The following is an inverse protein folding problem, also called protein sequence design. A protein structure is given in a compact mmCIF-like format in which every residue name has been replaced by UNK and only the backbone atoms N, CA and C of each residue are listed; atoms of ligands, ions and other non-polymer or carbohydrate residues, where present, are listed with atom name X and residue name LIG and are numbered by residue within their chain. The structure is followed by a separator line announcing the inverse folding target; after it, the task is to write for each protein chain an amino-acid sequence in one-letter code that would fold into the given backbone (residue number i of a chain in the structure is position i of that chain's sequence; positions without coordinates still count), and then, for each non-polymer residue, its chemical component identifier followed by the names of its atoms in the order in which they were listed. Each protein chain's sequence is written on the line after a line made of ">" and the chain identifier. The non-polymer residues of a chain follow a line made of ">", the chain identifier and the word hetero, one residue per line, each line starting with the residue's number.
data_IF_141528507328
#
_entry.id   IF_141528507328
#
_cell.length_a   1.000
_cell.length_b   1.000
_cell.length_c   1.000
_cell.angle_alpha   90.00
_cell.angle_beta   90.00
_cell.angle_gamma   90.00
#
_symmetry.space_group_name_H-M   'P 1'
#
loop_
_entity.id
_entity.type
_entity.pdbx_description
1 polymer ?
#
# COMPACT_ATOMS: atom_id res chain seq x y z
N UNK A 1 -2.20 -6.87 46.83
CA UNK A 1 -1.63 -7.47 45.95
C UNK A 1 -2.23 -7.79 44.82
N UNK A 2 -1.53 -7.23 43.91
CA UNK A 2 -1.40 -6.99 42.35
C UNK A 2 -1.58 -8.11 41.46
N UNK A 3 -2.52 -8.37 41.32
CA UNK A 3 -2.49 -9.62 39.67
C UNK A 3 -2.22 -8.73 38.51
N UNK A 4 -1.20 -8.17 38.31
CA UNK A 4 -1.16 -7.70 37.21
C UNK A 4 -1.39 -8.24 35.40
N UNK A 5 -2.10 -8.29 34.91
CA UNK A 5 -2.39 -8.52 33.97
C UNK A 5 -1.32 -9.17 33.28
N UNK A 6 -1.44 -10.18 32.32
CA UNK A 6 -0.39 -11.17 31.79
C UNK A 6 0.03 -10.16 30.21
N UNK A 7 0.91 -9.39 30.64
CA UNK A 7 1.37 -8.80 29.05
C UNK A 7 1.54 -10.32 28.09
N UNK A 8 0.62 -9.05 27.02
CA UNK A 8 0.26 -10.53 26.23
C UNK A 8 1.38 -10.44 25.06
N UNK A 9 1.95 -11.13 25.15
CA UNK A 9 3.38 -11.50 24.43
C UNK A 9 3.39 -10.93 22.90
N UNK A 10 3.95 -9.39 23.48
CA UNK A 10 3.24 -9.44 21.92
C UNK A 10 4.75 -9.64 20.73
N UNK A 11 5.59 -10.32 20.59
CA UNK A 11 6.68 -10.90 19.90
C UNK A 11 7.10 -12.58 19.54
N UNK A 12 5.57 -13.00 19.71
CA UNK A 12 6.44 -14.54 19.53
C UNK A 12 5.78 -14.89 17.76
N UNK A 13 6.73 -15.32 16.67
CA UNK A 13 6.13 -15.71 15.46
C UNK A 13 4.91 -16.30 15.76
N UNK A 14 4.04 -15.97 14.42
CA UNK A 14 2.58 -17.07 14.66
C UNK A 14 2.26 -17.14 13.22
N UNK A 15 1.80 -17.76 13.07
CA UNK A 15 0.73 -17.68 11.40
C UNK A 15 -0.22 -16.79 11.22
N UNK A 16 -0.18 -16.06 10.48
CA UNK A 16 -1.04 -14.71 10.11
C UNK A 16 -2.29 -14.88 9.38
N UNK A 17 -1.94 -15.61 8.19
CA UNK A 17 -3.14 -16.03 7.57
C UNK A 17 -2.68 -17.08 6.73
N UNK A 18 -3.72 -18.13 6.48
CA UNK A 18 -3.30 -18.71 5.27
C UNK A 18 -4.24 -18.52 4.03
N UNK A 19 -3.30 -18.58 2.91
CA UNK A 19 -3.48 -18.49 1.55
C UNK A 19 -3.79 -19.47 0.58
N UNK A 20 -3.85 -20.70 1.07
CA UNK A 20 -4.40 -21.60 0.41
C UNK A 20 -5.62 -21.45 -0.07
N UNK A 21 -6.51 -21.08 0.71
CA UNK A 21 -8.43 -20.95 -0.19
C UNK A 21 -8.16 -19.60 -1.11
N UNK A 22 -7.45 -19.01 -1.14
CA UNK A 22 -6.68 -17.74 -2.23
C UNK A 22 -6.72 -18.30 -3.19
N UNK A 23 -5.48 -18.98 -3.23
CA UNK A 23 -4.56 -20.01 -4.20
C UNK A 23 -5.68 -20.92 -4.81
N UNK A 24 -6.16 -21.87 -4.09
CA UNK A 24 -7.57 -22.73 -5.18
C UNK A 24 -8.18 -22.06 -5.66
N UNK A 25 -9.02 -21.18 -5.07
CA UNK A 25 -9.74 -20.27 -5.66
C UNK A 25 -10.11 -18.98 -5.55
N UNK A 26 -9.61 -18.18 -5.98
CA UNK A 26 -9.23 -16.51 -6.03
C UNK A 26 -10.91 -15.86 -6.07
N UNK A 27 -11.87 -16.63 -7.06
CA UNK A 27 -12.98 -16.15 -7.43
C UNK A 27 -13.77 -16.41 -6.27
N UNK A 28 -13.93 -16.80 -5.58
CA UNK A 28 -14.61 -16.90 -4.60
C UNK A 28 -14.12 -15.76 -3.17
N UNK A 29 -13.19 -15.05 -3.50
CA UNK A 29 -12.85 -14.21 -3.05
C UNK A 29 -13.83 -12.81 -2.84
N UNK A 30 -13.70 -12.08 -1.39
CA UNK A 30 -14.52 -10.59 -1.82
C UNK A 30 -13.12 -9.62 -2.74
N UNK A 31 -13.59 -9.02 -2.88
CA UNK A 31 -12.55 -7.64 -3.90
C UNK A 31 -12.33 -7.14 -2.86
N UNK A 32 -11.11 -6.40 -3.39
CA UNK A 32 -9.78 -5.38 -2.62
C UNK A 32 -9.24 -6.39 -1.56
N UNK A 33 -8.86 -5.78 -0.48
CA UNK A 33 -8.33 -5.77 0.66
C UNK A 33 -8.75 -7.04 1.65
N UNK A 34 -8.43 -8.25 1.06
CA UNK A 34 -8.85 -9.92 1.59
C UNK A 34 -8.21 -9.91 3.04
N UNK A 35 -6.75 -9.17 3.61
CA UNK A 35 -6.13 -9.27 4.84
C UNK A 35 -4.75 -8.02 4.71
N UNK A 36 -4.82 -7.62 6.00
CA UNK A 36 -3.63 -7.15 6.63
C UNK A 36 -3.06 -7.36 7.47
N UNK A 37 -1.47 -7.05 7.50
CA UNK A 37 -0.71 -7.56 8.69
C UNK A 37 -1.19 -6.06 9.73
N UNK A 38 -1.19 -6.55 10.69
CA UNK A 38 -1.67 -6.04 12.35
C UNK A 38 -1.05 -6.11 13.36
N UNK A 39 -0.78 -5.39 14.21
CA UNK A 39 0.13 -5.55 15.44
C UNK A 39 0.63 -4.22 15.80
N UNK A 40 0.82 -3.56 17.00
CA UNK A 40 1.98 -2.68 17.44
C UNK A 40 2.98 -3.32 17.00
N UNK A 41 4.20 -2.15 17.40
CA UNK A 41 5.56 -2.21 17.42
C UNK A 41 6.07 -3.11 15.47
N UNK A 42 5.53 -3.54 14.97
CA UNK A 42 5.66 -3.68 13.81
C UNK A 42 6.56 -2.71 12.70
N UNK A 43 6.88 -3.53 12.20
CA UNK A 43 7.92 -2.48 11.33
C UNK A 43 8.10 -2.57 9.58
N UNK A 44 6.75 -3.78 9.52
CA UNK A 44 6.17 -3.92 7.87
C UNK A 44 4.74 -3.48 8.11
N UNK A 45 4.47 -3.05 6.95
CA UNK A 45 2.70 -3.47 6.16
C UNK A 45 2.81 -4.13 4.88
N UNK A 46 2.09 -5.05 5.16
CA UNK A 46 1.34 -5.88 4.05
C UNK A 46 0.31 -6.31 4.24
N UNK A 47 -0.73 -6.26 2.63
CA UNK A 47 -2.08 -6.81 1.98
C UNK A 47 -1.63 -7.55 1.34
N UNK A 48 -2.69 -8.58 1.52
CA UNK A 48 -3.27 -10.01 0.88
C UNK A 48 -4.27 -8.99 -0.06
N UNK A 49 -4.80 -8.80 -1.01
CA UNK A 49 -5.73 -8.26 -2.28
C UNK A 49 -5.70 -8.81 -3.09
N UNK A 50 -7.46 -8.92 -3.59
CA UNK A 50 -7.98 -9.85 -4.70
C UNK A 50 -8.50 -8.74 -5.83
N UNK A 51 -7.98 -8.69 -7.08
CA UNK A 51 -8.56 -8.19 -7.85
C UNK A 51 -9.28 -9.17 -8.64
N UNK A 52 -10.95 -8.54 -8.93
CA UNK A 52 -12.09 -9.36 -9.79
C UNK A 52 -11.42 -9.40 -10.79
N UNK A 53 -12.02 -10.60 -11.84
CA UNK A 53 -11.99 -10.45 -13.22
C UNK A 53 -12.06 -9.47 -13.98
N UNK A 54 -11.03 -8.61 -15.02
CA UNK A 54 -11.35 -7.63 -15.51
C UNK A 54 -11.45 -6.21 -14.81
N UNK A 55 -10.98 -6.72 -13.58
CA UNK A 55 -10.99 -5.21 -13.14
C UNK A 55 -9.62 -4.73 -12.98
N UNK A 56 -9.46 -3.49 -12.36
CA UNK A 56 -8.45 -2.36 -12.75
C UNK A 56 -8.18 -1.51 -11.56
N UNK A 57 -7.12 -1.65 -11.19
CA UNK A 57 -6.22 -0.31 -9.94
C UNK A 57 -5.67 0.67 -11.08
N UNK A 58 -6.21 1.77 -11.23
CA UNK A 58 -5.76 2.86 -11.92
C UNK A 58 -4.20 3.03 -11.41
N UNK A 59 -3.95 4.07 -12.36
CA UNK A 59 -2.24 4.36 -12.48
C UNK A 59 -1.71 5.35 -10.74
N UNK A 60 -1.20 5.18 -10.29
CA UNK A 60 -0.91 5.18 -9.17
C UNK A 60 0.58 5.26 -8.84
N UNK A 61 1.42 6.28 -8.61
CA UNK A 61 2.68 6.76 -7.98
C UNK A 61 3.06 6.42 -6.53
N UNK A 62 3.47 5.55 -6.06
CA UNK A 62 4.23 5.99 -4.40
C UNK A 62 5.40 6.12 -4.00
N UNK A 63 5.66 7.75 -3.75
CA UNK A 63 6.72 8.21 -4.12
C UNK A 63 7.53 7.74 -2.82
N UNK A 64 7.47 7.32 -1.64
CA UNK A 64 8.51 7.05 -0.82
C UNK A 64 8.84 6.02 -0.48
N UNK A 65 8.04 4.51 -0.96
CA UNK A 65 8.07 2.97 -0.75
C UNK A 65 8.48 2.20 -1.78
N UNK A 66 9.55 1.57 -1.50
CA UNK A 66 9.59 0.55 -2.44
C UNK A 66 8.55 -0.52 -1.82
N UNK A 67 8.06 -1.52 -3.59
CA UNK A 67 7.16 -1.96 -2.79
C UNK A 67 6.97 -3.57 -3.69
N UNK A 68 7.26 -4.74 -2.76
CA UNK A 68 7.48 -6.22 -3.20
C UNK A 68 5.85 -6.24 -3.65
N UNK A 69 5.49 -6.98 -4.94
CA UNK A 69 4.39 -7.87 -5.35
C UNK A 69 4.44 -8.98 -5.69
N UNK A 70 3.70 -10.01 -5.01
CA UNK A 70 3.64 -11.42 -5.12
C UNK A 70 2.38 -11.90 -6.09
N UNK A 71 2.85 -12.86 -6.97
CA UNK A 71 1.34 -12.95 -7.57
C UNK A 71 1.08 -14.26 -7.25
N UNK A 72 -0.30 -14.83 -6.59
CA UNK A 72 -0.82 -16.00 -5.38
C UNK A 72 -1.69 -16.74 -6.60
N UNK A 73 -2.49 -15.95 -7.41
CA UNK A 73 -3.46 -16.94 -8.12
C UNK A 73 -4.00 -15.52 -9.28
N UNK A 74 -4.56 -16.37 -10.13
CA UNK A 74 -4.97 -15.84 -11.25
C UNK A 74 -4.15 -15.22 -12.19
N UNK A 75 -4.12 -14.21 -12.76
CA UNK A 75 -3.67 -13.62 -13.83
C UNK A 75 -3.94 -12.02 -13.92
N UNK A 76 -2.58 -11.17 -14.32
CA UNK A 76 -2.87 -9.91 -14.97
C UNK A 76 -1.96 -9.17 -15.64
N UNK A 77 -1.90 -8.21 -15.58
CA UNK A 77 -1.12 -7.22 -16.13
C UNK A 77 -0.50 -5.90 -15.54
N UNK A 78 0.59 -5.95 -15.48
CA UNK A 78 1.27 -4.60 -14.48
C UNK A 78 1.64 -4.08 -15.82
N UNK A 79 1.25 -2.71 -15.84
CA UNK A 79 1.76 -1.43 -16.98
C UNK A 79 2.67 -0.61 -16.16
N UNK A 80 3.85 -0.24 -16.65
CA UNK A 80 4.73 0.55 -15.84
C UNK A 80 4.98 1.69 -16.67
N UNK A 81 6.11 2.65 -16.66
CA UNK A 81 6.78 3.61 -17.34
C UNK A 81 7.44 2.69 -18.56
N UNK A 82 8.29 1.47 -17.73
CA UNK A 82 8.99 0.83 -18.97
C UNK A 82 8.45 -0.54 -20.12
N UNK A 83 7.16 -0.16 -19.56
CA UNK A 83 6.02 -1.30 -20.59
C UNK A 83 5.27 -2.45 -20.10
N UNK A 84 5.06 -3.25 -20.29
CA UNK A 84 3.92 -3.88 -19.99
C UNK A 84 4.31 -5.59 -18.97
N UNK A 85 4.13 -5.34 -18.06
CA UNK A 85 5.07 -6.90 -17.77
C UNK A 85 3.16 -8.46 -17.28
N UNK A 86 3.11 -8.83 -17.99
CA UNK A 86 2.44 -9.78 -17.78
C UNK A 86 2.58 -10.65 -16.34
N UNK A 87 1.75 -10.68 -15.65
CA UNK A 87 1.86 -11.56 -14.25
C UNK A 87 0.74 -12.88 -14.16
N UNK A 88 1.75 -13.62 -13.83
CA UNK A 88 1.56 -15.57 -13.14
C UNK A 88 1.67 -15.86 -12.15
N UNK A 89 0.79 -16.80 -11.07
CA UNK A 89 1.37 -17.03 -10.19
C UNK A 89 2.73 -17.35 -10.18
N UNK A 90 3.27 -17.42 -8.95
CA UNK A 90 4.68 -17.38 -7.93
C UNK A 90 5.59 -16.21 -8.83
N UNK A 91 5.70 -15.43 -9.53
CA UNK A 91 5.89 -14.31 -10.03
C UNK A 91 6.35 -13.18 -8.58
N UNK A 92 7.23 -12.52 -8.59
CA UNK A 92 8.15 -11.83 -7.80
C UNK A 92 8.24 -10.60 -8.14
N UNK A 93 7.38 -9.38 -8.20
CA UNK A 93 7.87 -8.16 -8.94
C UNK A 93 8.00 -7.09 -7.86
N UNK A 94 9.43 -5.79 -7.93
CA UNK A 94 9.77 -5.19 -6.77
C UNK A 94 9.62 -3.97 -7.87
N UNK A 95 8.65 -3.26 -7.23
CA UNK A 95 8.62 -1.25 -7.65
C UNK A 95 9.16 -0.48 -6.78
N UNK A 96 10.19 -0.14 -7.23
CA UNK A 96 11.15 1.15 -6.48
C UNK A 96 10.44 2.35 -5.98
N UNK A 97 10.26 3.11 -5.03
CA UNK A 97 9.50 4.10 -4.79
C UNK A 97 9.87 5.31 -5.80
N UNK A 98 8.65 6.02 -6.44
CA UNK A 98 8.28 6.72 -7.49
C UNK A 98 7.97 6.08 -8.61
N UNK A 99 7.98 4.82 -8.72
CA UNK A 99 7.02 3.91 -9.90
C UNK A 99 6.17 3.97 -10.29
N UNK A 100 5.58 4.27 -11.51
CA UNK A 100 4.35 4.88 -12.00
C UNK A 100 3.74 3.42 -12.24
N UNK A 101 2.77 2.97 -11.58
CA UNK A 101 2.12 1.63 -12.22
C UNK A 101 0.43 1.66 -12.55
N UNK A 102 -0.30 0.66 -13.34
CA UNK A 102 -1.67 0.43 -12.76
C UNK A 102 -1.56 -0.93 -13.00
N UNK A 103 -2.57 -1.48 -12.49
CA UNK A 103 -2.94 -3.11 -12.83
C UNK A 103 -4.18 -3.61 -13.13
N UNK A 104 -4.22 -4.65 -14.10
CA UNK A 104 -5.32 -5.17 -14.62
C UNK A 104 -5.26 -6.30 -14.51
N UNK A 105 -6.87 -7.16 -13.73
CA UNK A 105 -6.40 -8.15 -13.74
C UNK A 105 -7.54 -8.84 -14.96
N UNK A 106 -6.60 -9.91 -15.15
CA UNK A 106 -7.30 -11.24 -16.21
C UNK A 106 -8.87 -11.70 -15.78
N UNK A 107 -8.70 -12.56 -16.71
CA UNK A 107 -10.13 -13.31 -17.06
C UNK A 107 -10.53 -14.03 -15.59
N UNK A 108 -9.09 -14.49 -14.93
CA UNK A 108 -9.28 -15.53 -13.72
C UNK A 108 -9.42 -14.42 -12.48
N UNK A 109 -9.40 -13.06 -12.61
CA UNK A 109 -8.88 -11.92 -11.28
C UNK A 109 -7.79 -12.44 -11.50
N UNK A 110 -6.94 -11.74 -10.02
CA UNK A 110 -5.81 -11.19 -9.71
C UNK A 110 -5.71 -11.53 -8.39
N UNK A 111 -4.92 -12.17 -7.43
CA UNK A 111 -4.85 -12.31 -6.27
C UNK A 111 -3.37 -12.09 -6.08
N UNK A 112 -2.68 -11.21 -4.82
CA UNK A 112 -1.24 -10.54 -4.77
C UNK A 112 -1.06 -10.48 -3.36
N UNK A 113 -0.17 -10.33 -3.05
CA UNK A 113 0.76 -9.61 -1.70
C UNK A 113 1.07 -8.81 -2.12
N UNK A 114 1.20 -7.67 -1.53
CA UNK A 114 1.98 -6.73 -1.44
C UNK A 114 2.87 -6.55 -0.16
N UNK A 115 4.06 -6.30 0.08
CA UNK A 115 4.53 -5.49 1.48
C UNK A 115 5.90 -4.77 1.09
N UNK A 116 5.77 -3.73 2.10
CA UNK A 116 6.61 -2.63 2.09
C UNK A 116 7.40 -2.22 3.81
N UNK A 117 8.38 -1.38 3.96
CA UNK A 117 8.22 -0.78 4.95
C UNK A 117 7.20 -0.07 5.46
N UNK A 118 7.02 -0.46 6.92
CA UNK A 118 6.02 0.80 7.68
C UNK A 118 6.08 1.80 7.36
N UNK A 119 5.02 2.81 7.04
CA UNK A 119 4.83 4.00 6.52
C UNK A 119 5.36 4.36 8.28
N UNK A 120 5.68 4.95 8.29
CA UNK A 120 5.54 6.27 10.09
C UNK A 120 4.31 7.13 9.90
N UNK A 121 3.30 7.21 10.62
CA UNK A 121 1.84 7.60 10.86
C UNK A 121 2.35 9.07 10.03
N UNK A 122 1.19 9.56 9.56
CA UNK A 122 0.98 10.89 8.70
C UNK A 122 1.60 11.45 9.61
N UNK A 123 2.67 12.30 9.67
CA UNK A 123 3.22 13.22 10.45
C UNK A 123 2.22 14.46 9.41
N UNK A 124 1.45 15.06 10.28
CA UNK A 124 0.68 16.41 10.20
C UNK A 124 1.78 17.29 10.44
N UNK A 125 2.79 18.02 9.38
CA UNK A 125 2.93 19.00 9.79
C UNK A 125 2.75 20.15 10.19
N UNK A 126 2.64 21.20 11.08
CA UNK A 126 1.93 22.01 11.25
C UNK A 126 1.87 23.16 9.91
N UNK A 127 1.24 23.97 9.03
CA UNK A 127 1.27 25.19 8.55
C UNK A 127 2.03 25.82 8.96
N UNK A 128 3.00 26.34 8.79
CA UNK A 128 3.57 28.01 8.79
C UNK A 128 2.71 28.73 8.42
N UNK A 129 2.15 29.92 8.98
CA UNK A 129 1.39 31.25 8.14
C UNK A 129 2.49 31.73 7.40
N UNK A 130 2.00 31.62 6.24
CA UNK A 130 3.20 32.95 5.44
C UNK A 130 2.95 34.60 6.50
N UNK A 131 4.07 35.04 6.88
CA UNK A 131 3.69 36.24 7.82
C UNK A 131 3.20 37.28 6.57
N UNK A 132 2.14 37.63 7.16
CA UNK A 132 1.43 38.85 6.33
C UNK A 132 2.53 40.09 5.85
N UNK A 133 3.07 40.19 4.91
CA UNK A 133 4.09 41.22 4.47
C UNK A 133 3.46 42.28 5.18
N UNK A 134 3.29 43.85 5.52
CA UNK A 134 2.63 44.57 5.55
C UNK A 134 2.47 45.81 4.45
N UNK A 135 1.62 46.03 3.48
CA UNK A 135 1.74 46.85 2.52
C UNK A 135 2.36 48.29 2.87
N UNK A 136 3.25 48.81 1.99
CA UNK A 136 4.39 49.48 1.80
C UNK A 136 3.77 50.97 1.97
N UNK A 137 4.06 51.77 2.94
CA UNK A 137 3.75 53.20 3.06
C UNK A 137 3.42 53.57 1.58
N UNK A 138 2.21 54.08 1.23
CA UNK A 138 2.23 55.36 0.59
C UNK A 138 2.87 56.66 0.56
N UNK A 139 3.51 56.43 -0.37
CA UNK A 139 4.33 57.80 -0.85
C UNK A 139 3.61 59.61 -0.45
N UNK A 140 3.59 60.21 0.29
CA UNK A 140 2.38 61.25 0.04
C UNK A 140 3.08 61.93 -1.16
N UNK A 141 1.58 62.85 -1.81
CA UNK A 141 2.39 64.32 -2.60
C UNK A 141 2.18 65.43 -1.99
N UNK A 142 3.40 65.96 -1.63
CA UNK A 142 3.13 67.65 -1.33
C UNK A 142 2.62 68.54 -2.71
N UNK A 143 2.09 69.44 -1.88
CA UNK A 143 2.38 70.46 -2.74
C UNK A 143 3.30 71.88 -1.46
#
# INVERSE_FOLDING_TARGET
>A
MTVGQSEESHDAPRVLYDMQPLIADNRAASAGVVWRLAGSGRQLDANVLNLPAGQRIDTHTEPDLDVLVVVLAGSGTLTTTDGLLPLTPGMLVWLPHGSTRSLDAGAQGLSYLTTHRRRPGMQIRPHRPQAHRPPAPSAGSAP
#
